data_IF_662684914764
#
_entry.id   IF_662684914764
#
_cell.length_a   1.000
_cell.length_b   1.000
_cell.length_c   1.000
_cell.angle_alpha   90.00
_cell.angle_beta   90.00
_cell.angle_gamma   90.00
#
_symmetry.space_group_name_H-M   'P 1'
#
loop_
_entity.id
_entity.type
_entity.pdbx_description
1 polymer ?
#
# COMPACT_ATOMS: atom_id res chain seq x y z
N UNK A 1 -19.14 3.11 66.55
CA UNK A 1 -19.56 1.83 67.16
C UNK A 1 -20.34 1.36 66.26
N UNK A 2 -20.48 0.24 65.30
CA UNK A 2 -19.72 -1.07 65.23
C UNK A 2 -20.19 -1.97 64.08
N UNK A 3 -19.95 -2.05 63.25
CA UNK A 3 -19.33 -2.98 62.22
C UNK A 3 -20.88 -4.63 62.01
N UNK A 4 -21.15 -4.90 60.99
CA UNK A 4 -21.31 -5.93 60.83
C UNK A 4 -21.41 -6.76 59.30
N UNK A 5 -20.13 -7.22 58.79
CA UNK A 5 -19.82 -7.54 57.55
C UNK A 5 -20.10 -9.44 57.56
N UNK A 6 -20.81 -9.73 56.42
CA UNK A 6 -21.14 -11.07 56.81
C UNK A 6 -20.14 -11.60 55.27
N UNK A 7 -19.03 -12.55 55.95
CA UNK A 7 -18.27 -13.70 54.88
C UNK A 7 -19.10 -14.88 54.53
N UNK A 8 -19.02 -14.78 53.43
CA UNK A 8 -19.24 -15.90 52.71
C UNK A 8 -17.98 -16.87 52.45
N UNK A 9 -18.21 -18.31 52.77
CA UNK A 9 -16.82 -19.26 52.81
C UNK A 9 -17.13 -20.05 51.73
N UNK A 10 -16.33 -20.78 51.77
CA UNK A 10 -15.66 -21.40 50.49
C UNK A 10 -16.23 -22.46 49.52
N UNK A 11 -15.72 -22.45 47.96
CA UNK A 11 -16.06 -23.54 47.01
C UNK A 11 -16.43 -25.55 47.48
N UNK A 12 -16.91 -25.74 47.18
CA UNK A 12 -16.78 -27.72 46.92
C UNK A 12 -16.22 -27.45 45.09
N UNK A 13 -15.39 -28.37 45.54
CA UNK A 13 -14.15 -29.07 44.22
C UNK A 13 -15.06 -29.69 43.37
N UNK A 14 -14.58 -29.66 42.34
CA UNK A 14 -14.95 -30.44 40.64
C UNK A 14 -13.83 -31.64 40.67
N UNK A 15 -13.75 -33.29 40.41
CA UNK A 15 -12.61 -33.91 40.50
C UNK A 15 -11.85 -33.74 39.74
N UNK A 16 -10.83 -33.98 39.33
CA UNK A 16 -10.06 -34.09 38.02
C UNK A 16 -9.60 -35.67 37.30
N UNK A 17 -9.38 -35.18 35.52
CA UNK A 17 -8.95 -36.42 34.67
C UNK A 17 -7.34 -36.48 34.74
N UNK A 18 -6.85 -36.47 35.01
CA UNK A 18 -5.24 -37.05 34.85
C UNK A 18 -5.26 -38.36 34.01
N UNK A 19 -5.04 -38.51 32.69
CA UNK A 19 -4.11 -39.63 31.82
C UNK A 19 -4.50 -39.19 30.41
N UNK A 20 -3.49 -39.37 29.41
CA UNK A 20 -2.48 -40.22 29.51
C UNK A 20 -1.46 -39.14 28.60
N UNK A 21 0.08 -38.96 28.89
CA UNK A 21 1.16 -39.62 28.36
C UNK A 21 1.13 -40.08 27.28
N UNK A 22 1.21 -39.58 25.77
CA UNK A 22 1.74 -40.75 24.87
C UNK A 22 3.16 -40.04 24.02
N UNK A 23 4.29 -40.37 24.51
CA UNK A 23 5.57 -40.13 23.68
C UNK A 23 5.35 -40.52 22.37
N UNK A 24 5.47 -39.35 21.20
CA UNK A 24 6.22 -39.85 19.74
C UNK A 24 7.75 -39.12 19.90
N UNK A 25 8.49 -40.12 19.21
CA UNK A 25 9.73 -40.17 19.27
C UNK A 25 10.00 -39.51 17.98
N UNK A 26 11.16 -38.86 17.80
CA UNK A 26 10.98 -37.64 16.83
C UNK A 26 12.65 -38.56 15.74
N UNK A 27 12.00 -39.43 15.21
CA UNK A 27 13.25 -40.05 14.12
C UNK A 27 13.24 -39.77 12.75
N UNK A 28 13.68 -38.80 11.99
CA UNK A 28 14.02 -38.65 11.06
C UNK A 28 13.42 -38.35 9.67
N UNK A 29 13.22 -37.23 9.57
CA UNK A 29 12.39 -37.01 8.02
C UNK A 29 13.98 -36.03 7.36
N UNK A 30 14.33 -36.26 6.52
CA UNK A 30 15.14 -36.12 5.56
C UNK A 30 14.40 -35.04 4.73
N UNK A 31 14.88 -33.65 4.75
CA UNK A 31 14.58 -32.83 3.81
C UNK A 31 15.52 -32.80 2.80
N UNK A 32 14.34 -32.83 1.14
CA UNK A 32 15.47 -32.16 -0.52
C UNK A 32 15.83 -30.96 -0.15
N UNK A 33 17.23 -31.39 0.12
CA UNK A 33 18.05 -29.74 -0.31
C UNK A 33 17.58 -29.43 -1.87
N UNK A 34 16.55 -28.16 -1.94
CA UNK A 34 16.60 -27.60 -3.03
C UNK A 34 17.84 -26.77 -3.40
N UNK A 35 18.86 -26.99 -3.87
CA UNK A 35 19.85 -25.89 -3.96
C UNK A 35 19.12 -24.61 -5.52
N UNK A 36 18.76 -23.33 -4.71
CA UNK A 36 18.24 -22.29 -5.69
C UNK A 36 19.48 -21.97 -6.15
N UNK A 37 20.02 -21.78 -6.89
CA UNK A 37 21.21 -21.03 -7.92
C UNK A 37 20.83 -19.43 -7.79
N UNK A 38 21.39 -18.87 -6.86
CA UNK A 38 21.24 -17.25 -7.19
C UNK A 38 21.98 -16.98 -8.05
N UNK A 39 21.65 -16.43 -9.57
CA UNK A 39 22.27 -15.82 -10.21
C UNK A 39 22.25 -13.87 -10.03
N UNK A 40 23.44 -13.73 -9.56
CA UNK A 40 23.34 -12.37 -9.34
C UNK A 40 23.61 -11.21 -10.37
N UNK A 41 22.28 -10.73 -11.37
CA UNK A 41 22.51 -9.96 -12.01
C UNK A 41 23.49 -8.89 -11.54
N UNK A 42 24.25 -8.21 -12.42
CA UNK A 42 25.41 -7.22 -12.17
C UNK A 42 24.36 -6.07 -12.36
N UNK A 43 24.70 -4.61 -11.84
CA UNK A 43 23.79 -3.42 -11.96
C UNK A 43 24.42 -2.84 -13.39
N UNK A 44 23.42 -2.70 -14.31
CA UNK A 44 23.62 -2.45 -15.83
C UNK A 44 24.17 -0.44 -15.55
N UNK A 45 25.66 -0.74 -15.71
CA UNK A 45 26.22 1.02 -15.67
C UNK A 45 25.93 1.39 -16.87
N UNK A 46 25.25 3.01 -16.30
CA UNK A 46 24.92 3.91 -17.91
C UNK A 46 26.76 4.49 -18.85
N UNK A 47 26.59 3.36 -19.18
CA UNK A 47 27.76 3.68 -20.65
C UNK A 47 28.41 2.50 -21.24
N UNK A 48 27.18 1.97 -22.18
CA UNK A 48 27.88 0.96 -23.09
C UNK A 48 26.28 1.39 -24.59
N UNK A 49 26.37 3.09 -25.02
CA UNK A 49 25.10 2.95 -26.17
C UNK A 49 26.25 4.01 -26.96
N UNK A 50 27.38 3.61 -27.50
CA UNK A 50 28.59 3.84 -28.26
C UNK A 50 29.19 3.25 -28.88
N UNK A 51 29.04 1.87 -29.56
CA UNK A 51 30.02 0.87 -29.95
C UNK A 51 29.22 -0.01 -31.21
N UNK A 52 28.41 0.49 -31.64
CA UNK A 52 27.88 -1.15 -32.71
C UNK A 52 27.08 0.17 -34.16
N UNK A 53 27.82 0.43 -34.95
CA UNK A 53 27.45 0.41 -36.45
C UNK A 53 29.14 0.88 -36.66
N UNK A 54 30.07 0.03 -37.36
CA UNK A 54 31.14 0.59 -38.25
C UNK A 54 31.79 -1.33 -38.71
N UNK A 55 31.35 -1.99 -39.44
CA UNK A 55 31.83 -2.58 -40.41
C UNK A 55 30.93 -3.39 -41.58
N UNK A 56 30.91 -2.36 -42.51
CA UNK A 56 30.30 -3.07 -43.97
C UNK A 56 30.88 -2.03 -45.18
N UNK A 57 31.11 -2.73 -46.11
CA UNK A 57 32.26 -2.09 -46.93
C UNK A 57 33.37 -1.35 -47.07
N UNK A 58 34.31 -0.92 -47.78
CA UNK A 58 34.77 -2.15 -48.63
C UNK A 58 34.79 -0.99 -50.02
N UNK A 59 36.37 -1.04 -50.51
CA UNK A 59 36.99 -0.40 -51.55
C UNK A 59 36.75 1.13 -52.14
N UNK A 60 38.44 1.33 -52.26
CA UNK A 60 38.77 2.19 -53.49
C UNK A 60 39.15 3.82 -53.49
N UNK A 61 40.22 3.88 -53.54
CA UNK A 61 41.14 4.81 -54.54
C UNK A 61 41.11 6.15 -53.87
N UNK A 62 42.51 6.25 -53.85
CA UNK A 62 43.29 7.78 -54.63
C UNK A 62 43.37 9.19 -53.32
N UNK A 63 44.49 9.29 -52.89
CA UNK A 63 45.08 10.53 -52.82
C UNK A 63 45.00 11.68 -53.38
N UNK A 64 44.91 12.62 -53.18
CA UNK A 64 46.65 13.31 -52.23
C UNK A 64 45.73 14.69 -51.56
N UNK A 65 46.51 14.68 -50.16
CA UNK A 65 47.55 15.90 -50.64
C UNK A 65 46.83 17.15 -49.22
N UNK A 66 47.84 17.35 -48.80
CA UNK A 66 47.99 18.91 -48.01
C UNK A 66 47.56 20.32 -48.75
N UNK A 67 46.27 21.03 -48.56
CA UNK A 67 47.24 22.50 -48.19
C UNK A 67 46.21 23.06 -47.46
N UNK A 68 46.27 22.59 -46.52
CA UNK A 68 46.27 24.29 -45.28
C UNK A 68 47.59 24.92 -45.11
N UNK A 69 48.43 25.36 -46.08
CA UNK A 69 49.42 26.73 -45.89
C UNK A 69 48.57 27.84 -46.85
N UNK A 70 49.02 29.19 -46.41
CA UNK A 70 48.84 30.44 -47.00
C UNK A 70 47.35 30.17 -47.22
N UNK A 71 47.11 30.88 -45.97
CA UNK A 71 46.45 32.42 -45.41
C UNK A 71 47.80 33.42 -46.14
N UNK A 72 48.02 33.79 -46.98
CA UNK A 72 48.87 34.74 -47.21
C UNK A 72 48.92 35.04 -49.31
N UNK A 73 47.79 35.97 -49.34
CA UNK A 73 48.14 36.59 -50.75
C UNK A 73 46.95 37.19 -51.14
N UNK A 74 47.06 38.58 -50.64
CA UNK A 74 46.06 39.83 -50.96
C UNK A 74 45.46 39.46 -52.63
N UNK A 75 45.31 39.90 -53.12
CA UNK A 75 43.90 40.85 -54.34
C UNK A 75 45.14 40.84 -55.59
N UNK A 76 44.72 40.23 -56.34
CA UNK A 76 44.95 40.08 -57.91
C UNK A 76 43.49 39.54 -58.82
N UNK A 77 42.81 40.25 -59.56
CA UNK A 77 41.91 39.58 -60.46
C UNK A 77 40.71 38.91 -60.02
N UNK A 78 39.67 39.93 -59.99
CA UNK A 78 38.19 39.83 -61.03
C UNK A 78 37.64 38.90 -61.21
N UNK A 79 36.29 38.73 -60.79
CA UNK A 79 34.89 38.03 -61.17
C UNK A 79 34.75 36.97 -60.68
N UNK A 80 34.28 36.92 -59.09
CA UNK A 80 33.29 36.16 -58.50
C UNK A 80 32.09 36.31 -57.50
N UNK A 81 32.23 37.88 -57.22
CA UNK A 81 31.24 38.11 -56.08
C UNK A 81 29.58 38.22 -56.00
N UNK A 82 29.00 37.32 -56.86
CA UNK A 82 28.00 36.83 -57.54
C UNK A 82 27.11 35.59 -57.50
N UNK A 83 27.90 34.71 -57.25
CA UNK A 83 27.75 33.29 -56.82
C UNK A 83 27.49 32.26 -55.25
N UNK A 84 28.25 32.97 -54.61
CA UNK A 84 28.34 33.09 -52.90
C UNK A 84 27.34 33.34 -52.14
N UNK A 85 26.65 34.38 -52.86
CA UNK A 85 25.59 35.10 -52.42
C UNK A 85 24.28 33.96 -52.47
N UNK A 86 23.91 33.38 -53.50
CA UNK A 86 23.10 32.50 -53.79
C UNK A 86 22.92 31.44 -53.51
N UNK A 87 23.90 30.87 -53.22
CA UNK A 87 24.29 29.33 -51.86
C UNK A 87 23.70 29.87 -51.16
N UNK A 88 24.18 30.55 -50.38
CA UNK A 88 23.75 31.26 -48.63
C UNK A 88 22.02 31.32 -48.73
N UNK A 89 21.66 32.17 -49.78
CA UNK A 89 20.34 32.85 -50.13
C UNK A 89 19.40 31.16 -49.97
N UNK A 90 19.87 30.53 -50.64
CA UNK A 90 19.19 29.48 -51.39
C UNK A 90 19.14 28.28 -50.04
N UNK A 91 20.25 28.24 -48.91
CA UNK A 91 19.82 27.00 -48.07
C UNK A 91 19.25 28.02 -47.05
N UNK A 92 19.15 29.30 -46.66
CA UNK A 92 18.26 29.85 -45.90
C UNK A 92 16.60 29.98 -46.23
N UNK A 93 16.57 29.99 -47.44
CA UNK A 93 15.15 29.80 -47.90
C UNK A 93 14.73 28.20 -47.50
N UNK A 94 15.01 27.48 -47.69
CA UNK A 94 15.13 25.79 -47.23
C UNK A 94 14.47 25.68 -45.83
N UNK A 95 15.45 26.39 -45.13
CA UNK A 95 15.73 26.48 -43.61
C UNK A 95 13.41 27.00 -43.14
N UNK A 96 13.80 28.31 -43.84
CA UNK A 96 11.90 29.08 -43.43
C UNK A 96 11.26 28.48 -43.83
N UNK A 97 10.83 27.05 -45.34
CA UNK A 97 9.75 26.75 -45.46
C UNK A 97 9.78 24.89 -44.87
N UNK A 98 10.76 24.80 -43.90
CA UNK A 98 10.42 23.31 -43.41
C UNK A 98 9.67 23.14 -42.60
N UNK A 99 9.00 23.95 -41.79
CA UNK A 99 8.98 23.52 -40.13
C UNK A 99 7.36 24.27 -39.77
N UNK A 100 6.42 23.79 -40.99
CA UNK A 100 4.92 23.85 -40.01
C UNK A 100 4.51 22.51 -39.47
N UNK A 101 4.69 22.45 -38.50
CA UNK A 101 4.25 20.97 -37.58
C UNK A 101 2.64 21.42 -37.09
N UNK A 102 1.60 21.07 -37.94
CA UNK A 102 -0.04 21.11 -37.25
C UNK A 102 0.27 20.62 -35.63
N UNK A 103 -0.48 22.16 -34.96
CA UNK A 103 -0.44 22.09 -33.37
C UNK A 103 -1.93 20.93 -33.42
N UNK A 104 -1.39 19.96 -32.48
CA UNK A 104 -3.08 19.12 -32.44
C UNK A 104 -4.14 19.61 -31.42
N UNK A 105 -4.37 20.00 -32.20
CA UNK A 105 -5.64 20.64 -31.94
C UNK A 105 -6.94 19.83 -31.29
N UNK A 106 -7.23 20.14 -29.83
CA UNK A 106 -7.81 19.07 -28.49
C UNK A 106 -8.82 18.65 -29.54
N UNK A 107 -9.49 17.90 -29.90
CA UNK A 107 -10.69 17.50 -30.64
C UNK A 107 -11.40 17.11 -28.85
N UNK A 108 -12.35 18.36 -28.53
CA UNK A 108 -13.47 18.01 -27.93
C UNK A 108 -14.61 16.95 -28.38
N UNK A 109 -14.33 15.62 -27.94
CA UNK A 109 -15.20 14.47 -27.77
C UNK A 109 -16.30 14.73 -26.92
N UNK A 110 -17.50 14.34 -27.19
CA UNK A 110 -18.61 14.17 -26.02
C UNK A 110 -18.94 12.79 -26.15
N UNK A 111 -18.34 12.49 -25.05
CA UNK A 111 -19.01 11.43 -24.31
C UNK A 111 -20.74 10.95 -24.35
N UNK A 112 -21.43 10.00 -24.83
CA UNK A 112 -22.35 9.94 -24.32
C UNK A 112 -22.58 9.09 -22.77
N UNK A 113 -23.32 10.13 -22.24
CA UNK A 113 -23.77 10.01 -20.53
C UNK A 113 -24.59 8.65 -20.34
N UNK A 114 -23.96 7.49 -20.22
CA UNK A 114 -24.15 6.34 -19.54
C UNK A 114 -25.28 6.58 -18.64
N UNK A 115 -26.48 6.72 -18.59
CA UNK A 115 -27.10 6.90 -17.29
C UNK A 115 -26.95 5.66 -16.70
N UNK A 116 -26.37 5.91 -15.19
CA UNK A 116 -26.01 5.06 -14.61
C UNK A 116 -27.99 3.80 -14.28
N UNK A 117 -28.00 2.82 -14.76
CA UNK A 117 -29.27 1.92 -14.44
C UNK A 117 -29.52 2.11 -13.14
N UNK A 118 -30.34 2.41 -13.07
CA UNK A 118 -31.20 2.63 -11.73
C UNK A 118 -31.31 2.11 -10.79
N UNK A 119 -30.72 2.33 -9.40
CA UNK A 119 -30.40 1.76 -8.41
C UNK A 119 -31.33 0.99 -7.81
N UNK A 120 -31.67 -0.15 -8.13
CA UNK A 120 -32.96 -1.12 -8.07
C UNK A 120 -32.69 -1.94 -6.96
N UNK A 121 -32.77 -1.80 -5.89
CA UNK A 121 -32.63 -2.45 -4.47
C UNK A 121 -31.23 -2.69 -3.56
N UNK A 122 -29.77 -1.74 -3.73
CA UNK A 122 -28.94 -2.04 -2.90
C UNK A 122 -28.75 -1.36 -1.24
N UNK A 123 -30.28 -1.61 -1.18
CA UNK A 123 -30.55 -1.11 0.88
C UNK A 123 -29.67 -1.66 1.89
N UNK A 124 -29.79 -2.60 1.50
CA UNK A 124 -28.69 -3.48 2.71
C UNK A 124 -27.18 -3.44 2.42
N UNK A 125 -26.79 -3.71 0.46
CA UNK A 125 -25.37 -3.85 0.45
C UNK A 125 -24.84 -2.15 0.20
N UNK A 126 -25.62 -0.73 1.11
CA UNK A 126 -24.88 -0.05 1.03
C UNK A 126 -24.51 0.62 2.24
N UNK A 127 -24.61 -0.30 3.45
CA UNK A 127 -24.05 -0.40 4.61
C UNK A 127 -22.84 -0.48 4.92
N UNK A 128 -21.95 0.19 5.47
CA UNK A 128 -20.57 0.20 5.78
C UNK A 128 -20.82 -0.05 7.10
N UNK A 129 -19.36 -1.25 7.86
CA UNK A 129 -19.13 -1.53 9.53
C UNK A 129 -17.85 -1.25 9.24
N UNK A 130 -17.36 -0.47 10.37
CA UNK A 130 -16.06 -0.58 11.12
C UNK A 130 -16.12 -1.57 12.36
N UNK A 131 -15.05 -2.60 12.34
CA UNK A 131 -14.88 -3.36 13.94
C UNK A 131 -13.36 -2.50 14.24
N UNK A 132 -13.15 -1.71 15.36
CA UNK A 132 -12.15 -1.14 15.51
C UNK A 132 -11.64 -1.38 16.97
N UNK A 133 -10.38 -1.77 17.30
CA UNK A 133 -9.86 -2.04 18.61
C UNK A 133 -8.66 -1.29 18.87
N UNK A 134 -8.32 -0.32 19.85
CA UNK A 134 -7.08 0.03 19.97
C UNK A 134 -6.31 0.22 21.78
N UNK A 135 -5.85 0.09 22.15
CA UNK A 135 -4.90 -0.94 23.41
C UNK A 135 -3.65 0.35 23.45
N UNK A 136 -3.14 0.42 24.44
CA UNK A 136 -1.43 1.10 24.20
C UNK A 136 -0.83 0.18 25.23
N UNK A 137 0.29 -0.35 25.04
CA UNK A 137 1.68 -0.72 25.88
C UNK A 137 2.73 -0.01 26.32
N UNK A 138 3.20 0.40 27.11
CA UNK A 138 4.27 1.65 27.38
C UNK A 138 4.10 2.91 26.14
N UNK A 139 3.04 3.01 26.04
CA UNK A 139 2.52 4.33 25.73
C UNK A 139 2.28 4.26 24.12
N UNK A 140 3.21 2.89 23.60
CA UNK A 140 3.16 2.69 22.15
C UNK A 140 1.47 1.88 22.07
N UNK A 141 0.94 3.17 20.98
CA UNK A 141 -0.75 2.55 20.31
C UNK A 141 -0.54 1.47 19.37
N UNK A 142 -1.81 0.45 19.94
CA UNK A 142 -1.46 -0.93 18.65
C UNK A 142 -3.41 -0.26 18.22
N UNK A 143 -3.30 -0.49 17.30
CA UNK A 143 -4.69 -0.08 16.65
C UNK A 143 -4.93 -1.21 15.45
N UNK A 144 -6.34 -1.95 15.65
CA UNK A 144 -6.79 -2.67 14.85
C UNK A 144 -7.89 -2.30 14.07
N UNK A 145 -7.98 -2.18 12.91
CA UNK A 145 -9.62 -1.77 12.47
C UNK A 145 -9.90 -2.59 10.85
N UNK A 146 -10.73 -3.14 10.88
CA UNK A 146 -11.41 -3.66 9.32
C UNK A 146 -12.66 -2.70 8.87
N UNK A 147 -12.67 -2.33 7.99
CA UNK A 147 -14.03 -1.31 7.19
C UNK A 147 -14.45 -2.20 5.82
N UNK A 148 -15.85 -2.72 6.03
CA UNK A 148 -16.31 -2.77 4.31
C UNK A 148 -17.64 -3.03 5.17
N UNK A 149 -18.78 -3.78 3.47
CA UNK A 149 -19.88 -3.83 3.61
C UNK A 149 -20.34 -5.14 4.62
N UNK A 150 -21.62 -4.04 5.41
CA UNK A 150 -22.09 -4.51 7.17
C UNK A 150 -21.72 -6.16 7.00
N UNK A 151 -22.38 -7.01 5.81
CA UNK A 151 -23.07 -8.50 6.12
C UNK A 151 -21.70 -8.83 6.16
N UNK A 152 -20.42 -8.34 5.29
CA UNK A 152 -18.89 -9.06 5.42
C UNK A 152 -18.40 -9.01 7.02
N UNK A 153 -17.88 -7.58 7.22
CA UNK A 153 -17.65 -6.88 8.53
C UNK A 153 -18.42 -8.32 9.66
N UNK A 154 -19.93 -7.94 9.71
CA UNK A 154 -20.79 -8.47 10.83
C UNK A 154 -20.39 -10.24 10.93
N UNK A 155 -20.57 -10.68 9.81
CA UNK A 155 -19.70 -12.14 9.56
C UNK A 155 -18.70 -12.30 10.27
N UNK A 156 -17.68 -11.28 10.35
CA UNK A 156 -16.31 -11.79 11.04
C UNK A 156 -15.97 -11.20 12.39
N UNK A 157 -17.03 -10.86 13.23
CA UNK A 157 -17.12 -10.22 14.31
C UNK A 157 -16.47 -11.12 15.46
N UNK A 158 -17.24 -12.47 15.49
CA UNK A 158 -16.57 -13.22 16.23
C UNK A 158 -15.16 -13.79 15.93
N UNK A 159 -14.69 -14.10 14.88
CA UNK A 159 -13.20 -13.95 14.72
C UNK A 159 -12.56 -13.07 15.01
N UNK A 160 -12.71 -11.80 15.09
CA UNK A 160 -11.97 -10.52 15.35
C UNK A 160 -11.92 -10.32 16.59
N UNK A 161 -12.63 -10.59 17.55
CA UNK A 161 -12.56 -10.93 18.84
C UNK A 161 -11.84 -11.84 19.32
N UNK A 162 -11.84 -13.29 18.55
CA UNK A 162 -10.93 -14.30 18.83
C UNK A 162 -9.43 -13.76 18.76
N UNK A 163 -9.40 -13.25 17.39
CA UNK A 163 -8.29 -12.94 17.20
C UNK A 163 -7.47 -11.67 18.21
N UNK A 164 -8.06 -10.64 18.37
CA UNK A 164 -7.99 -10.00 19.87
C UNK A 164 -7.55 -10.43 21.16
N UNK A 165 -8.02 -11.36 21.37
CA UNK A 165 -7.83 -12.57 22.61
C UNK A 165 -6.08 -13.16 22.37
N UNK A 166 -5.99 -13.17 21.05
CA UNK A 166 -4.91 -14.05 20.73
C UNK A 166 -3.74 -12.70 20.99
N UNK A 167 -3.55 -11.99 21.07
CA UNK A 167 -2.42 -11.01 20.95
C UNK A 167 -1.74 -11.14 21.80
N UNK A 168 -0.86 -10.94 21.78
CA UNK A 168 0.21 -10.60 22.94
C UNK A 168 1.51 -9.18 22.06
N UNK A 169 0.95 -8.26 22.85
CA UNK A 169 1.55 -6.62 22.33
C UNK A 169 2.72 -6.59 23.53
N UNK A 170 3.99 -5.82 22.51
CA UNK A 170 4.74 -5.27 23.20
C UNK A 170 5.02 -3.78 22.85
N UNK A 171 5.79 -2.58 23.48
CA UNK A 171 5.84 -1.62 22.80
C UNK A 171 6.99 -2.04 21.15
N UNK A 172 7.10 -2.75 20.79
CA UNK A 172 7.89 -3.28 19.19
C UNK A 172 7.24 -3.85 18.59
N UNK A 173 6.62 -5.12 19.05
CA UNK A 173 6.30 -6.22 18.36
C UNK A 173 4.92 -6.92 18.73
N UNK A 174 4.42 -7.45 17.87
CA UNK A 174 2.67 -7.74 18.18
C UNK A 174 2.72 -9.17 17.61
N UNK A 175 2.79 -10.27 18.51
CA UNK A 175 2.45 -11.70 18.35
C UNK A 175 0.95 -11.96 18.10
N UNK A 176 0.84 -12.89 17.14
CA UNK A 176 -1.08 -13.22 17.30
C UNK A 176 -1.53 -14.75 16.34
N UNK A 177 -2.77 -15.45 16.72
CA UNK A 177 -3.26 -16.26 16.09
C UNK A 177 -4.10 -15.94 14.99
N UNK A 178 -3.79 -16.38 13.90
CA UNK A 178 -4.76 -16.46 12.93
C UNK A 178 -5.82 -17.17 12.78
N UNK A 179 -7.27 -16.57 13.33
CA UNK A 179 -8.41 -17.73 13.26
C UNK A 179 -8.86 -18.37 11.66
N UNK A 180 -9.46 -19.19 11.68
CA UNK A 180 -9.46 -20.16 10.82
C UNK A 180 -10.38 -19.00 9.62
N UNK A 181 -9.02 -19.37 8.45
CA UNK A 181 -9.42 -19.06 6.73
C UNK A 181 -8.98 -17.69 6.79
N UNK A 182 -8.26 -16.62 7.71
CA UNK A 182 -7.55 -15.69 7.75
C UNK A 182 -6.50 -16.12 7.09
N UNK A 183 -5.75 -14.79 6.70
CA UNK A 183 -4.14 -14.95 6.33
C UNK A 183 -3.21 -13.11 6.46
N UNK A 184 -2.23 -13.96 6.68
CA UNK A 184 -1.87 -12.36 6.48
C UNK A 184 -1.03 -12.04 4.83
N UNK A 185 -0.96 -11.00 4.88
CA UNK A 185 -0.18 -10.35 3.42
C UNK A 185 1.31 -10.28 3.65
N UNK A 186 2.00 -10.81 2.57
CA UNK A 186 3.45 -10.59 2.47
C UNK A 186 3.84 -9.07 2.82
N UNK A 187 2.66 -8.46 2.01
CA UNK A 187 3.71 -6.84 2.28
C UNK A 187 2.40 -6.19 2.45
N UNK A 188 2.71 -5.10 3.29
CA UNK A 188 2.02 -4.22 3.72
C UNK A 188 1.85 -2.63 3.30
N UNK A 189 0.69 -1.69 3.57
CA UNK A 189 1.40 -0.56 2.77
C UNK A 189 2.32 0.16 3.81
N UNK A 190 2.69 1.03 2.87
CA UNK A 190 3.60 2.12 4.18
C UNK A 190 2.47 2.54 5.05
N UNK A 191 3.20 2.48 6.65
CA UNK A 191 2.80 2.96 7.61
C UNK A 191 1.74 1.84 8.52
N UNK A 192 1.37 0.71 7.76
CA UNK A 192 1.24 -0.04 8.45
C UNK A 192 1.98 -1.08 9.10
N UNK A 193 1.79 -1.68 10.29
CA UNK A 193 2.41 -2.70 10.84
C UNK A 193 1.86 -4.34 9.90
N UNK A 194 0.82 -4.67 9.93
CA UNK A 194 0.75 -5.84 9.37
C UNK A 194 -0.63 -5.41 8.43
N UNK A 195 -1.29 -6.07 7.67
CA UNK A 195 -2.40 -6.46 6.68
C UNK A 195 -2.97 -7.85 6.81
N UNK A 196 -3.79 -8.06 6.87
CA UNK A 196 -4.35 -9.36 7.37
C UNK A 196 -5.94 -9.52 6.34
N UNK A 197 -6.04 -10.65 5.57
CA UNK A 197 -7.50 -11.11 4.80
C UNK A 197 -8.42 -11.78 6.20
N UNK A 198 -9.59 -10.85 6.19
CA UNK A 198 -10.46 -11.89 6.63
C UNK A 198 -11.35 -12.79 5.85
N UNK A 199 -10.95 -13.66 5.47
CA UNK A 199 -11.51 -14.52 5.14
C UNK A 199 -10.20 -15.32 3.22
N UNK A 200 -11.20 -16.19 2.52
CA UNK A 200 -9.80 -16.38 1.15
C UNK A 200 -10.27 -16.11 0.11
N UNK A 201 -11.83 -15.21 0.36
CA UNK A 201 -11.83 -14.66 -1.08
C UNK A 201 -10.92 -13.19 -1.61
N UNK A 202 -11.02 -13.03 -3.14
CA UNK A 202 -10.73 -11.69 -3.12
C UNK A 202 -10.81 -10.32 -2.98
N UNK A 203 -12.40 -10.26 -2.41
CA UNK A 203 -13.17 -9.30 -1.80
C UNK A 203 -13.20 -9.33 -0.29
N UNK A 204 -12.91 -10.16 0.18
CA UNK A 204 -11.98 -10.82 1.85
C UNK A 204 -12.02 -8.81 2.45
N UNK A 205 -12.98 -8.62 3.33
CA UNK A 205 -12.65 -7.74 4.49
C UNK A 205 -11.05 -7.65 4.92
N UNK A 206 -10.18 -6.38 4.50
CA UNK A 206 -8.82 -6.28 5.40
C UNK A 206 -9.01 -5.72 7.03
N UNK A 207 -8.09 -6.11 7.28
CA UNK A 207 -7.99 -5.65 8.87
C UNK A 207 -6.43 -5.01 8.86
N UNK A 208 -6.60 -4.19 9.22
CA UNK A 208 -5.33 -3.13 9.15
C UNK A 208 -4.66 -2.95 10.18
N UNK A 209 -3.67 -3.26 10.49
CA UNK A 209 -2.69 -3.45 11.81
C UNK A 209 -1.80 -1.99 11.94
N UNK A 210 -1.87 -0.93 12.51
CA UNK A 210 -1.05 0.40 12.91
C UNK A 210 -0.14 0.25 14.67
N UNK A 211 0.83 0.15 14.39
CA UNK A 211 1.69 0.49 15.51
C UNK A 211 2.01 1.90 15.42
N UNK A 212 1.73 2.97 16.64
CA UNK A 212 1.98 4.34 16.75
C UNK A 212 3.26 4.61 18.31
N UNK A 213 4.50 4.69 17.43
CA UNK A 213 5.32 4.84 18.53
C UNK A 213 4.61 6.05 19.62
N UNK A 214 5.36 5.83 21.04
CA UNK A 214 4.90 6.63 22.35
C UNK A 214 4.46 8.10 21.78
N UNK A 215 3.55 8.58 22.00
CA UNK A 215 2.75 10.28 21.67
C UNK A 215 1.98 10.24 20.37
N UNK A 216 2.24 9.55 19.52
CA UNK A 216 1.67 9.66 18.17
C UNK A 216 0.24 8.89 17.44
N UNK A 217 -0.07 8.15 18.49
CA UNK A 217 -1.46 7.48 18.35
C UNK A 217 -3.02 8.50 18.54
N UNK A 218 -2.73 9.53 19.30
CA UNK A 218 -4.06 10.61 19.22
C UNK A 218 -4.66 10.18 20.58
N UNK A 219 -6.03 10.34 20.12
CA UNK A 219 -6.83 10.63 22.23
C UNK A 219 -7.81 9.63 21.62
N UNK A 220 -8.63 9.11 22.40
CA UNK A 220 -9.43 7.81 21.65
C UNK A 220 -10.72 8.75 21.21
N UNK A 221 -11.20 9.77 21.68
CA UNK A 221 -12.44 10.50 20.76
C UNK A 221 -12.08 10.93 19.34
N UNK A 222 -10.86 11.90 19.26
CA UNK A 222 -10.39 11.94 18.05
C UNK A 222 -10.64 11.05 17.16
N UNK A 223 -9.75 9.81 17.59
CA UNK A 223 -9.74 8.56 17.14
C UNK A 223 -11.09 7.83 16.12
N UNK A 224 -12.28 7.60 17.18
CA UNK A 224 -13.59 7.70 17.40
C UNK A 224 -13.77 8.44 16.11
N UNK A 225 -14.01 9.30 16.02
CA UNK A 225 -14.81 10.68 15.10
C UNK A 225 -13.98 10.30 14.02
N UNK A 226 -12.59 10.30 13.52
CA UNK A 226 -12.02 9.55 12.45
C UNK A 226 -12.71 8.31 11.71
N UNK A 227 -13.20 7.33 12.24
CA UNK A 227 -13.68 6.32 12.01
C UNK A 227 -14.81 6.22 12.07
N UNK A 228 -15.97 7.09 12.56
CA UNK A 228 -17.34 7.45 12.38
C UNK A 228 -17.14 8.41 11.19
N UNK A 229 -16.56 9.00 10.57
CA UNK A 229 -16.04 9.33 9.11
C UNK A 229 -15.69 8.66 8.20
N UNK A 230 -15.17 7.57 8.45
CA UNK A 230 -14.91 6.32 7.31
C UNK A 230 -16.32 5.50 7.49
N UNK A 231 -17.20 5.34 8.25
CA UNK A 231 -18.11 4.83 7.62
C UNK A 231 -19.59 5.82 7.36
N UNK A 232 -19.31 7.35 7.18
CA UNK A 232 -19.93 8.04 6.29
C UNK A 232 -20.94 8.51 7.91
N UNK A 233 -20.27 8.69 9.08
CA UNK A 233 -21.44 9.48 10.35
C UNK A 233 -20.43 10.81 10.85
N UNK A 234 -21.47 11.93 11.02
CA UNK A 234 -20.93 12.65 11.84
C UNK A 234 -20.34 12.48 12.96
N UNK A 235 -19.26 13.41 13.25
CA UNK A 235 -18.33 13.51 14.54
C UNK A 235 -19.35 13.91 15.86
N UNK A 236 -19.45 13.27 17.02
CA UNK A 236 -19.97 13.05 18.18
C UNK A 236 -18.94 14.18 19.27
N UNK A 237 -19.98 14.35 20.27
CA UNK A 237 -19.00 15.36 21.07
C UNK A 237 -18.08 14.33 21.85
N UNK A 238 -16.68 14.45 22.18
CA UNK A 238 -15.67 14.17 22.97
C UNK A 238 -16.45 12.75 23.74
N UNK A 239 -17.38 13.26 24.84
CA UNK A 239 -17.63 11.84 25.82
C UNK A 239 -18.60 11.14 24.99
N UNK A 240 -19.50 11.18 24.16
CA UNK A 240 -20.06 10.37 23.19
C UNK A 240 -19.24 9.66 22.68
N UNK A 241 -18.25 10.22 21.97
CA UNK A 241 -16.95 9.18 21.42
C UNK A 241 -16.44 8.29 22.15
N UNK A 242 -16.38 8.61 23.74
CA UNK A 242 -14.95 7.56 24.75
C UNK A 242 -16.82 6.83 24.67
N UNK A 243 -17.24 6.98 25.16
CA UNK A 243 -18.91 6.05 25.28
C UNK A 243 -19.20 4.83 24.49
N UNK A 244 -18.94 4.91 23.18
CA UNK A 244 -18.79 4.30 22.18
C UNK A 244 -17.21 3.33 22.19
N UNK A 245 -16.51 3.44 22.87
CA UNK A 245 -15.84 2.73 23.04
C UNK A 245 -15.67 1.77 24.40
N UNK A 246 -16.29 0.53 23.86
CA UNK A 246 -16.17 -0.36 25.57
C UNK A 246 -14.89 -1.16 25.27
N UNK A 247 -14.92 -1.00 27.10
CA UNK A 247 -13.63 -2.52 27.43
C UNK A 247 -13.88 -3.63 26.90
N UNK A 248 -12.70 -4.29 26.61
CA UNK A 248 -12.87 -6.00 25.90
C UNK A 248 -11.44 -6.30 27.02
N UNK A 249 -11.20 -6.94 27.95
CA UNK A 249 -10.76 -7.74 28.92
C UNK A 249 -10.14 -8.65 28.07
N UNK A 250 -8.96 -9.20 27.82
CA UNK A 250 -8.26 -10.54 27.30
C UNK A 250 -7.52 -11.22 28.21
N UNK A 251 -7.34 -12.02 28.55
CA UNK A 251 -5.47 -13.27 29.06
C UNK A 251 -4.47 -11.98 29.49
N UNK A 252 -4.10 -11.17 27.73
CA UNK A 252 -2.88 -10.51 27.86
C UNK A 252 -3.25 -9.19 28.22
N UNK A 253 -3.96 -8.45 27.57
CA UNK A 253 -4.72 -7.10 27.69
C UNK A 253 -5.75 -6.36 27.70
N UNK A 254 -5.79 -5.18 27.52
CA UNK A 254 -7.39 -4.63 27.57
C UNK A 254 -7.56 -3.32 26.37
N UNK A 255 -8.79 -3.74 25.38
CA UNK A 255 -8.88 -3.24 24.19
C UNK A 255 -9.65 -1.95 24.64
N UNK A 256 -10.08 -1.29 23.84
CA UNK A 256 -10.81 0.17 23.59
C UNK A 256 -11.46 -0.65 22.37
N UNK A 257 -13.08 -1.51 21.92
CA UNK A 257 -13.49 -2.01 21.19
C UNK A 257 -14.58 -0.72 20.88
N UNK A 258 -14.55 -0.67 19.07
CA UNK A 258 -15.55 0.36 19.21
C UNK A 258 -15.80 -0.07 17.62
N UNK A 259 -17.16 -0.32 17.37
CA UNK A 259 -18.35 -0.68 16.18
C UNK A 259 -19.24 0.23 16.12
N UNK A 260 -18.68 0.48 14.44
CA UNK A 260 -19.91 1.40 14.09
C UNK A 260 -20.26 0.92 12.66
N UNK A 261 -21.67 1.56 12.31
CA UNK A 261 -22.45 1.39 11.15
C UNK A 261 -22.91 2.31 10.46
N UNK A 262 -22.64 2.77 9.66
CA UNK A 262 -23.26 3.89 8.76
C UNK A 262 -23.83 3.40 7.19
N UNK A 263 -24.01 4.60 6.47
CA UNK A 263 -24.45 4.69 5.68
C UNK A 263 -23.28 4.54 4.14
N UNK A 264 -22.03 4.54 4.99
CA UNK A 264 -20.45 4.87 3.39
C UNK A 264 -20.55 6.06 3.39
N UNK A 265 -19.50 6.42 2.68
CA UNK A 265 -19.53 7.81 1.79
C UNK A 265 -19.97 7.69 0.70
N UNK A 266 -20.77 8.57 -0.10
CA UNK A 266 -21.25 8.73 -1.29
C UNK A 266 -20.64 8.48 -2.32
N UNK A 267 -20.90 7.87 -3.05
CA UNK A 267 -19.11 7.55 -4.26
C UNK A 267 -19.49 8.67 -4.96
#
# INVERSE_FOLDING_TARGET
MGYGIVRAGPDPGWPGNQSALASADPGRFRRPVLRTKVERQPAGNKRDLHSRLASASGDGSSFPGALLAALTACLAWSSCGRRLGLAWLLTLTVWLTGGCQEEPQIRRYTAPRVQPLAAENTSAASAQMLLGAMTWVNETGWFFRTLGPKEKIEAQRSAFVEFLRSLQLSAERADWRLPMGWREEQRSAPGRYATLRLGRDEDAPELVVVRFPPGQGGDVAGNVNRWRGMVGLPAVSPAEAKALAKALKTDHHEFLLVELTGPGKPR
#
